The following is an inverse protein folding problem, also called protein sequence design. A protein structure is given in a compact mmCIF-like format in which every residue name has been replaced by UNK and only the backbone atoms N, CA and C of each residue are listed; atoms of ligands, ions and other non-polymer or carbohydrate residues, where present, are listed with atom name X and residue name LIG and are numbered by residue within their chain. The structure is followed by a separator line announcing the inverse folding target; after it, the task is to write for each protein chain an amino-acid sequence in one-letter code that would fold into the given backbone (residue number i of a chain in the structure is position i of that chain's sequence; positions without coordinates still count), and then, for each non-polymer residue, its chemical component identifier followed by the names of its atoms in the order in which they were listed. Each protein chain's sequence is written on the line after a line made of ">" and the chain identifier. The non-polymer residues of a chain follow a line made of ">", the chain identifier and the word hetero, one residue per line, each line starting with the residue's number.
data_IF_788104836137
#
_entry.id   IF_788104836137
#
_cell.length_a   1.000
_cell.length_b   1.000
_cell.length_c   1.000
_cell.angle_alpha   90.00
_cell.angle_beta   90.00
_cell.angle_gamma   90.00
#
_symmetry.space_group_name_H-M   'P 1'
#
loop_
_entity.id
_entity.type
_entity.pdbx_description
1 polymer ?
#
# COMPACT_ATOMS: atom_id res chain seq x y z
N UNK A 1 -24.84 -14.80 1.95
CA UNK A 1 -24.35 -15.25 3.11
C UNK A 1 -23.17 -14.67 3.66
N UNK A 2 -23.40 -14.34 5.15
CA UNK A 2 -22.44 -13.52 5.79
C UNK A 2 -21.28 -14.43 6.36
N UNK A 3 -19.82 -14.29 5.55
CA UNK A 3 -18.62 -15.37 5.40
C UNK A 3 -18.28 -15.08 6.91
N UNK A 4 -18.54 -13.78 7.56
CA UNK A 4 -17.60 -13.14 8.70
C UNK A 4 -18.29 -12.23 9.63
N UNK A 5 -17.69 -12.55 10.24
CA UNK A 5 -18.90 -12.27 11.99
C UNK A 5 -18.31 -10.68 12.28
N UNK A 6 -19.36 -10.18 12.64
CA UNK A 6 -19.60 -8.66 13.12
C UNK A 6 -18.09 -8.04 13.23
N UNK A 7 -17.81 -8.55 14.44
CA UNK A 7 -16.64 -8.01 15.15
C UNK A 7 -15.17 -7.91 14.23
N UNK A 8 -14.99 -8.92 13.30
CA UNK A 8 -14.31 -9.35 12.60
C UNK A 8 -14.05 -8.31 11.23
N UNK A 9 -15.43 -8.18 10.51
CA UNK A 9 -16.03 -6.90 9.44
C UNK A 9 -15.12 -5.79 9.81
N UNK A 10 -15.31 -5.32 11.10
CA UNK A 10 -15.28 -3.96 12.13
C UNK A 10 -13.57 -3.64 11.84
N UNK A 11 -12.56 -5.04 12.45
CA UNK A 11 -11.17 -4.92 12.10
C UNK A 11 -10.72 -5.05 11.31
N UNK A 12 -11.28 -5.69 9.96
CA UNK A 12 -10.98 -5.61 8.36
C UNK A 12 -11.08 -4.19 7.91
N UNK A 13 -12.15 -3.64 8.62
CA UNK A 13 -12.54 -2.03 8.00
C UNK A 13 -11.29 -0.83 8.48
N UNK A 14 -11.13 -1.10 9.99
CA UNK A 14 -10.06 0.06 10.16
C UNK A 14 -8.66 -0.57 10.10
N UNK A 15 -8.33 -1.81 9.77
CA UNK A 15 -7.01 -2.22 9.23
C UNK A 15 -6.67 -1.65 7.68
N UNK A 16 -8.03 -1.71 7.17
CA UNK A 16 -8.53 -1.48 5.31
C UNK A 16 -8.19 0.03 5.36
N UNK A 17 -8.60 0.72 5.90
CA UNK A 17 -8.26 2.37 6.25
C UNK A 17 -7.12 3.02 6.67
N UNK A 18 -6.22 1.81 7.72
CA UNK A 18 -5.10 2.45 7.75
C UNK A 18 -3.95 2.44 6.89
N UNK A 19 -4.31 1.05 6.23
CA UNK A 19 -3.05 0.85 5.50
C UNK A 19 -3.60 1.27 4.15
N UNK A 20 -4.46 2.00 3.84
CA UNK A 20 -4.66 2.87 2.42
C UNK A 20 -4.06 4.14 3.14
N UNK A 21 -4.32 4.69 3.74
CA UNK A 21 -3.78 5.98 4.47
C UNK A 21 -1.79 5.87 3.91
N UNK A 22 -1.78 5.10 5.04
CA UNK A 22 0.12 4.64 4.78
C UNK A 22 0.34 4.60 3.33
N UNK A 23 -0.22 3.72 2.80
CA UNK A 23 0.34 3.12 1.64
C UNK A 23 0.21 4.51 0.30
N UNK A 24 -0.89 4.59 0.40
CA UNK A 24 -0.92 6.48 -0.35
C UNK A 24 -0.18 7.16 -0.13
N UNK A 25 0.07 7.27 1.38
CA UNK A 25 1.56 8.63 2.01
C UNK A 25 2.86 8.04 1.04
N UNK A 26 3.63 6.48 1.37
CA UNK A 26 4.27 6.05 0.52
C UNK A 26 4.46 6.55 -0.22
N UNK A 27 3.34 5.96 -1.29
CA UNK A 27 3.44 6.14 -2.60
C UNK A 27 3.81 7.64 -3.22
N UNK A 28 3.42 8.45 -2.55
CA UNK A 28 3.47 9.95 -2.93
C UNK A 28 5.24 10.32 -2.24
N UNK A 29 5.62 9.89 -0.92
CA UNK A 29 6.55 10.11 -1.19
C UNK A 29 8.07 8.89 -1.47
N UNK A 30 7.48 8.41 -2.59
CA UNK A 30 7.99 8.10 -3.26
C UNK A 30 8.43 8.04 -4.68
N UNK A 31 7.48 8.83 -5.16
CA UNK A 31 7.24 9.15 -6.31
C UNK A 31 7.86 11.11 -6.43
N UNK A 32 8.11 11.34 -5.16
CA UNK A 32 8.80 12.71 -5.55
C UNK A 32 10.31 12.20 -5.04
N UNK A 33 10.83 10.92 -5.01
CA UNK A 33 12.04 10.63 -4.66
C UNK A 33 12.45 11.06 -3.60
N UNK A 34 12.47 11.06 -2.32
CA UNK A 34 12.26 11.42 -0.71
C UNK A 34 13.58 10.18 -0.34
N UNK A 35 14.94 11.45 0.02
CA UNK A 35 15.65 10.94 0.71
C UNK A 35 15.96 10.04 2.08
N UNK A 36 14.75 10.28 2.69
CA UNK A 36 14.32 9.49 3.98
C UNK A 36 13.92 7.79 3.68
N UNK A 37 13.68 7.58 2.24
CA UNK A 37 13.23 6.62 1.39
C UNK A 37 14.07 5.77 0.68
N UNK A 38 15.48 6.43 1.14
CA UNK A 38 16.73 6.16 -0.39
C UNK A 38 17.24 4.42 0.52
N UNK A 39 16.82 3.88 1.66
CA UNK A 39 17.43 2.76 2.05
C UNK A 39 16.74 2.15 2.02
N UNK A 40 15.28 1.79 1.93
CA UNK A 40 14.27 1.16 1.27
C UNK A 40 14.22 0.71 0.10
N UNK A 41 15.12 1.57 -0.89
CA UNK A 41 15.38 0.96 -1.93
C UNK A 41 16.09 -0.64 -2.08
N UNK A 42 15.88 -1.35 -3.12
CA UNK A 42 16.68 -2.52 -3.31
C UNK A 42 18.20 -2.03 -3.56
N UNK A 43 18.93 -3.07 -3.10
CA UNK A 43 20.21 -2.40 -3.39
C UNK A 43 20.92 -1.93 -4.51
N UNK A 44 20.94 -0.87 -4.88
CA UNK A 44 21.72 -0.49 -5.62
C UNK A 44 22.82 -0.57 -5.54
N UNK A 45 23.78 -1.16 -7.02
CA UNK A 45 24.97 -1.81 -6.94
C UNK A 45 26.46 -0.81 -6.32
N UNK A 46 26.78 -0.72 -5.62
CA UNK A 46 28.20 0.27 -5.04
C UNK A 46 28.99 0.52 -6.62
N UNK A 47 28.86 1.99 -6.60
CA UNK A 47 29.72 2.42 -7.73
C UNK A 47 31.06 1.70 -7.37
N UNK A 48 31.78 0.94 -8.58
CA UNK A 48 33.30 0.78 -7.67
C UNK A 48 33.91 1.60 -8.67
N UNK A 49 33.59 2.60 -10.07
CA UNK A 49 34.71 3.08 -11.07
C UNK A 49 33.48 4.50 -10.81
N UNK A 50 34.52 5.65 -11.25
CA UNK A 50 33.55 7.03 -11.30
C UNK A 50 32.40 7.32 -12.74
N UNK A 51 32.65 6.26 -13.72
CA UNK A 51 31.85 6.50 -14.87
C UNK A 51 30.40 5.67 -14.42
N UNK A 52 30.44 4.82 -13.34
CA UNK A 52 29.24 3.95 -12.86
C UNK A 52 28.75 4.50 -11.92
N UNK A 53 28.45 6.07 -11.34
CA UNK A 53 28.13 6.67 -10.42
C UNK A 53 26.80 7.05 -11.19
N UNK A 54 26.67 7.00 -12.27
CA UNK A 54 25.95 7.57 -13.28
C UNK A 54 24.65 6.39 -13.38
N UNK A 55 25.30 5.03 -13.85
CA UNK A 55 23.91 4.09 -13.66
C UNK A 55 23.68 3.86 -12.24
N UNK A 56 24.85 4.22 -11.02
CA UNK A 56 23.99 3.97 -10.03
C UNK A 56 22.87 5.40 -9.46
N UNK A 57 22.85 6.32 -10.04
CA UNK A 57 21.41 7.22 -10.04
C UNK A 57 20.53 6.69 -10.92
N UNK A 58 20.27 6.48 -11.69
CA UNK A 58 19.54 5.43 -12.77
C UNK A 58 18.44 4.18 -12.27
N UNK A 59 19.92 3.15 -11.81
CA UNK A 59 19.09 2.39 -10.96
C UNK A 59 18.64 2.36 -9.64
N UNK A 60 18.84 3.71 -9.01
CA UNK A 60 18.05 4.56 -7.47
C UNK A 60 16.55 4.68 -8.30
N UNK A 61 16.90 5.43 -9.02
CA UNK A 61 15.53 6.26 -9.61
C UNK A 61 14.42 5.41 -9.97
N UNK A 62 14.85 3.87 -10.75
CA UNK A 62 14.62 3.08 -10.66
C UNK A 62 13.71 2.46 -9.78
N UNK A 63 14.25 2.08 -8.74
CA UNK A 63 14.11 1.07 -7.87
C UNK A 63 12.75 2.01 -6.44
N UNK A 64 13.08 3.78 -6.99
CA UNK A 64 11.98 4.94 -6.15
C UNK A 64 10.77 4.42 -6.86
N UNK A 65 10.74 5.00 -8.86
CA UNK A 65 9.37 4.23 -9.26
C UNK A 65 8.62 2.81 -8.99
N UNK A 66 9.54 1.86 -9.43
CA UNK A 66 9.20 0.55 -8.97
C UNK A 66 8.09 0.63 -7.37
N UNK A 67 9.03 0.92 -6.40
CA UNK A 67 8.62 0.88 -4.74
C UNK A 67 6.84 1.82 -5.36
N UNK A 68 6.91 2.92 -5.94
CA UNK A 68 5.90 3.85 -5.72
C UNK A 68 4.75 3.24 -6.40
N UNK A 69 5.17 2.52 -7.63
CA UNK A 69 3.63 1.66 -7.99
C UNK A 69 3.88 0.68 -7.24
N UNK A 70 4.22 -0.25 -6.87
CA UNK A 70 3.66 -1.51 -5.44
C UNK A 70 3.03 -0.69 -4.98
N UNK A 71 3.31 0.20 -4.21
CA UNK A 71 2.64 0.78 -2.83
C UNK A 71 1.08 1.51 -3.45
N UNK A 72 1.24 2.06 -4.57
CA UNK A 72 -0.29 2.36 -5.22
C UNK A 72 -1.14 1.16 -5.43
N UNK A 73 -0.30 0.19 -6.17
CA UNK A 73 -1.57 -1.10 -6.25
C UNK A 73 -1.86 -1.91 -5.18
N UNK A 74 -0.87 -1.89 -4.32
CA UNK A 74 -1.03 -2.21 -2.59
C UNK A 74 -2.48 -1.66 -2.34
N UNK A 75 -2.19 -0.32 -2.39
CA UNK A 75 -3.41 0.86 -1.87
C UNK A 75 -4.34 0.44 -2.59
N UNK A 76 -4.81 0.51 -3.38
CA UNK A 76 -5.79 -0.29 -4.61
C UNK A 76 -6.50 -1.22 -3.90
N UNK A 77 -5.66 -2.60 -3.85
CA UNK A 77 -5.95 -3.78 -3.09
C UNK A 77 -6.99 -3.42 -1.86
N UNK A 78 -6.09 -2.94 -1.09
CA UNK A 78 -6.66 -1.94 0.25
C UNK A 78 -8.08 -1.10 0.34
N UNK A 79 -7.86 -0.81 -0.82
CA UNK A 79 -9.82 -0.06 -1.34
C UNK A 79 -10.95 -1.11 -1.75
N UNK A 80 -10.12 -2.12 -2.54
CA UNK A 80 -10.78 -3.48 -2.65
C UNK A 80 -11.43 -4.39 -1.04
N UNK A 81 -10.71 -4.58 -0.59
CA UNK A 81 -11.10 -5.68 0.89
C UNK A 81 -11.69 -4.13 1.56
N UNK A 82 -11.82 -3.53 1.62
CA UNK A 82 -12.68 -2.26 2.32
C UNK A 82 -13.87 -2.04 1.65
N UNK A 83 -14.01 -2.46 0.22
CA UNK A 83 -15.31 -2.24 -0.38
C UNK A 83 -16.31 -3.57 0.27
N UNK A 84 -15.41 -4.56 0.04
CA UNK A 84 -15.96 -6.01 0.13
C UNK A 84 -16.32 -5.77 1.98
N UNK A 85 -15.73 -5.61 2.58
CA UNK A 85 -15.71 -5.12 4.16
C UNK A 85 -17.03 -4.36 4.44
N UNK A 86 -16.86 -3.17 3.89
CA UNK A 86 -18.71 -2.90 3.80
C UNK A 86 -19.61 -3.21 3.92
N UNK A 87 -19.22 -3.88 2.25
CA UNK A 87 -20.57 -4.85 1.24
C UNK A 87 -21.13 -5.84 2.47
N UNK A 88 -20.42 -6.52 3.24
CA UNK A 88 -20.43 -7.62 4.41
C UNK A 88 -21.03 -6.62 5.65
N UNK A 89 -20.63 -5.87 5.89
CA UNK A 89 -20.91 -5.04 7.15
C UNK A 89 -22.23 -4.89 7.36
N UNK A 90 -22.65 -4.13 5.86
CA UNK A 90 -23.57 -3.56 5.63
C UNK A 90 -24.75 -4.75 5.20
N UNK A 91 -24.57 -6.28 4.53
CA UNK A 91 -25.40 -7.16 4.82
C UNK A 91 -25.40 -7.97 6.29
N UNK A 92 -24.65 -7.98 6.77
CA UNK A 92 -24.80 -8.31 8.44
C UNK A 92 -25.80 -7.26 9.02
N UNK A 93 -25.55 -6.17 9.35
CA UNK A 93 -26.10 -5.09 9.87
C UNK A 93 -27.78 -5.28 9.39
N UNK A 94 -28.24 -5.34 8.32
CA UNK A 94 -29.42 -5.50 8.00
C UNK A 94 -30.51 -7.00 8.47
N UNK A 95 -29.56 -8.05 8.23
CA UNK A 95 -30.02 -9.24 9.12
C UNK A 95 -29.73 -8.96 10.75
N UNK A 96 -29.24 -8.17 11.08
CA UNK A 96 -29.31 -8.17 12.55
C UNK A 96 -30.66 -6.86 13.17
N UNK A 97 -31.00 -6.15 11.91
CA UNK A 97 -32.55 -5.49 12.02
C UNK A 97 -33.54 -6.01 11.92
N UNK A 98 -33.64 -7.68 11.60
CA UNK A 98 -34.73 -8.23 11.17
C UNK A 98 -35.07 -9.31 12.62
N UNK A 99 -34.70 -8.85 13.75
CA UNK A 99 -35.35 -9.24 14.73
C UNK A 99 -36.79 -8.71 15.48
#
# INVERSE_FOLDING_TARGET
>A
MPVCGPKLSLCGLILSVWGIIQLALMGIFYYVHAVALAEDLPEARHPHDPDSLKDFYTDIDRGYTQNAFNCWIAALLYVVTLALSAHQFWANNRSSLSV
#
